data_IF_383454277783
#
_entry.id   IF_383454277783
#
_cell.length_a   1.000
_cell.length_b   1.000
_cell.length_c   1.000
_cell.angle_alpha   90.00
_cell.angle_beta   90.00
_cell.angle_gamma   90.00
#
_symmetry.space_group_name_H-M   'P 1'
#
loop_
_entity.id
_entity.type
_entity.pdbx_description
1 polymer ?
#
# COMPACT_ATOMS: atom_id res chain seq x y z
N UNK A 1 1.77 6.17 -13.60
CA UNK A 1 1.40 4.46 -13.23
C UNK A 1 1.28 4.42 -11.69
N UNK A 2 1.65 5.80 -10.75
CA UNK A 2 0.92 5.57 -9.45
C UNK A 2 -0.35 5.73 -9.40
N UNK A 3 -0.87 6.64 -10.49
CA UNK A 3 -2.03 7.62 -10.01
C UNK A 3 -3.34 6.65 -10.30
N UNK A 4 -3.01 5.51 -11.60
CA UNK A 4 -3.92 4.51 -11.93
C UNK A 4 -3.92 3.50 -11.07
N UNK A 5 -2.91 2.96 -10.33
CA UNK A 5 -2.67 1.81 -8.59
C UNK A 5 -3.77 2.25 -7.99
N UNK A 6 -3.41 3.65 -7.60
CA UNK A 6 -3.97 4.71 -6.42
C UNK A 6 -5.66 4.73 -6.62
N UNK A 7 -6.04 4.96 -8.06
CA UNK A 7 -7.72 4.80 -8.11
C UNK A 7 -8.28 2.96 -8.10
N UNK A 8 -7.44 2.56 -8.55
CA UNK A 8 -7.87 1.16 -8.35
C UNK A 8 -7.69 0.56 -7.15
N UNK A 9 -7.14 0.51 -6.19
CA UNK A 9 -6.60 0.05 -5.06
C UNK A 9 -8.05 1.23 -4.22
N UNK A 10 -8.55 2.23 -4.16
CA UNK A 10 -9.01 3.00 -3.82
C UNK A 10 -10.82 2.76 -4.43
N UNK A 11 -10.82 1.43 -5.82
CA UNK A 11 -12.27 1.37 -5.79
C UNK A 11 -13.34 0.42 -4.61
N UNK A 12 -14.51 0.33 -4.92
CA UNK A 12 -15.52 -0.07 -3.97
C UNK A 12 -14.85 -1.72 -4.15
N UNK A 13 -15.69 -2.35 -2.74
CA UNK A 13 -14.86 -3.63 -2.64
C UNK A 13 -14.07 -3.86 -2.57
N UNK A 14 -13.49 -5.62 -2.57
CA UNK A 14 -12.63 -6.52 -2.13
C UNK A 14 -12.32 -7.36 -3.49
N UNK A 15 -12.08 -6.45 -4.79
CA UNK A 15 -11.87 -7.46 -6.23
C UNK A 15 -9.95 -7.80 -6.05
N UNK A 16 -10.01 -8.62 -7.26
CA UNK A 16 -8.48 -8.88 -7.31
C UNK A 16 -7.52 -8.18 -7.72
N UNK A 17 -7.97 -7.24 -8.57
CA UNK A 17 -7.85 -6.01 -9.12
C UNK A 17 -7.39 -5.25 -8.09
N UNK A 18 -8.21 -4.82 -7.07
CA UNK A 18 -7.81 -3.78 -5.88
C UNK A 18 -6.83 -4.38 -5.22
N UNK A 19 -6.64 -5.50 -4.55
CA UNK A 19 -5.85 -6.21 -3.54
C UNK A 19 -4.70 -6.36 -4.46
N UNK A 20 -4.76 -6.81 -5.56
CA UNK A 20 -3.47 -6.56 -6.48
C UNK A 20 -2.64 -5.05 -6.57
N UNK A 21 -3.20 -3.99 -7.19
CA UNK A 21 -2.99 -2.56 -6.73
C UNK A 21 -2.42 -2.31 -5.39
N UNK A 22 -3.18 -2.55 -4.35
CA UNK A 22 -3.03 -2.32 -2.80
C UNK A 22 -1.40 -2.95 -2.88
N UNK A 23 -1.04 -4.19 -3.26
CA UNK A 23 0.40 -4.73 -3.22
C UNK A 23 1.15 -3.92 -3.71
N UNK A 24 0.94 -3.55 -5.39
CA UNK A 24 1.99 -3.07 -6.26
C UNK A 24 2.47 -1.27 -5.55
N UNK A 25 1.75 -0.76 -4.87
CA UNK A 25 1.73 0.30 -4.04
C UNK A 25 2.61 0.05 -2.96
N UNK A 26 2.70 -0.88 -2.01
CA UNK A 26 3.77 -1.02 -1.32
C UNK A 26 4.81 -1.40 -1.73
N UNK A 27 4.58 -2.04 -3.07
CA UNK A 27 6.05 -2.29 -3.87
C UNK A 27 6.75 -1.18 -4.90
N UNK A 28 5.91 -0.22 -4.95
CA UNK A 28 6.22 0.75 -5.67
C UNK A 28 7.04 1.81 -4.72
N UNK A 29 6.77 1.79 -3.34
CA UNK A 29 6.95 2.68 -2.23
C UNK A 29 7.34 4.27 -2.69
N UNK A 30 7.41 4.96 -1.45
CA UNK A 30 6.90 6.33 -1.20
C UNK A 30 6.25 6.99 -0.47
N UNK A 31 6.12 8.35 -0.43
CA UNK A 31 5.51 8.50 0.65
C UNK A 31 3.78 9.35 0.45
N UNK A 32 3.43 8.79 -1.31
CA UNK A 32 2.30 8.98 -1.74
C UNK A 32 1.58 7.45 -1.42
N UNK A 33 2.36 6.47 -1.46
CA UNK A 33 2.07 5.02 -1.60
C UNK A 33 1.68 5.25 -0.11
N UNK A 34 1.99 5.78 0.79
CA UNK A 34 2.26 5.69 2.21
C UNK A 34 0.89 6.19 2.93
N UNK A 35 0.71 7.27 2.45
CA UNK A 35 -0.60 8.36 2.21
C UNK A 35 -2.00 7.42 1.77
N UNK A 36 -1.72 6.22 0.65
CA UNK A 36 -2.69 5.82 0.24
C UNK A 36 -3.15 4.32 0.96
N UNK A 37 -2.36 3.67 1.42
CA UNK A 37 -2.41 2.67 2.57
C UNK A 37 -2.63 2.60 3.38
N UNK A 38 -2.20 4.21 3.98
CA UNK A 38 -3.12 4.18 5.61
C UNK A 38 -4.11 5.12 5.25
N UNK A 39 -4.77 5.55 4.43
CA UNK A 39 -6.48 5.96 3.95
C UNK A 39 -7.01 4.52 4.22
N UNK A 40 -6.32 3.73 3.62
CA UNK A 40 -7.49 2.21 3.34
C UNK A 40 -7.10 1.61 5.01
N UNK A 41 -6.21 1.50 5.59
CA UNK A 41 -6.48 0.66 7.07
C UNK A 41 -7.43 1.91 8.15
N UNK A 42 -7.72 3.64 7.56
CA UNK A 42 -8.13 3.70 8.69
C UNK A 42 -9.91 4.27 7.84
N UNK A 43 -9.89 3.85 6.84
CA UNK A 43 -11.22 3.14 6.31
C UNK A 43 -12.32 2.88 7.11
N UNK A 44 -13.47 3.46 7.85
CA UNK A 44 -14.31 2.32 8.61
C UNK A 44 -15.30 1.71 7.61
N UNK A 45 -15.32 1.57 6.42
CA UNK A 45 -16.54 0.75 5.47
C UNK A 45 -15.41 -0.50 4.83
N UNK A 46 -13.66 -0.37 4.97
CA UNK A 46 -13.23 -0.89 4.50
C UNK A 46 -13.51 -2.36 4.68
N UNK A 47 -13.25 -4.10 3.77
CA UNK A 47 -13.54 -4.95 3.87
C UNK A 47 -12.28 -5.68 4.59
N UNK A 48 -11.85 -6.61 5.46
CA UNK A 48 -11.29 -7.00 6.55
C UNK A 48 -9.79 -7.55 5.66
N UNK A 49 -10.27 -8.03 4.44
CA UNK A 49 -9.45 -8.16 3.06
C UNK A 49 -8.30 -7.09 2.78
N UNK A 50 -9.13 -5.98 2.36
CA UNK A 50 -8.70 -4.48 1.90
C UNK A 50 -7.76 -4.15 2.92
N UNK A 51 -7.84 -4.26 4.66
CA UNK A 51 -7.13 -4.00 5.42
C UNK A 51 -6.16 -4.70 6.02
N UNK A 52 -6.03 -6.06 5.89
CA UNK A 52 -5.19 -6.96 6.16
C UNK A 52 -4.10 -6.52 4.53
N UNK A 53 -4.49 -6.34 3.67
CA UNK A 53 -3.25 -6.36 2.85
C UNK A 53 -3.00 -5.13 2.61
N UNK A 54 -3.30 -4.00 2.97
CA UNK A 54 -3.46 -2.10 3.13
C UNK A 54 -2.30 -2.46 4.38
N UNK A 55 -2.26 -2.96 5.34
CA UNK A 55 -1.38 -2.91 6.42
C UNK A 55 -0.21 -4.09 6.11
N UNK A 56 -0.35 -5.27 5.07
CA UNK A 56 1.17 -6.00 4.92
C UNK A 56 1.66 -5.28 3.77
N UNK A 57 1.11 -4.22 2.69
CA UNK A 57 1.96 -3.37 1.70
C UNK A 57 2.62 -2.15 2.58
N UNK A 58 1.74 -1.55 3.46
CA UNK A 58 2.59 -0.80 4.73
C UNK A 58 3.88 -1.02 5.01
N UNK A 59 3.71 -2.16 5.60
CA UNK A 59 4.90 -2.46 6.69
C UNK A 59 6.29 -3.07 5.49
N UNK A 60 5.74 -3.54 4.84
CA UNK A 60 6.85 -3.91 3.40
C UNK A 60 7.67 -2.68 2.98
N UNK A 61 6.38 -1.33 2.84
CA UNK A 61 6.86 0.00 2.64
C UNK A 61 7.89 0.06 3.34
N UNK A 62 7.76 0.37 4.65
CA UNK A 62 8.61 0.34 6.24
C UNK A 62 9.96 -0.29 6.18
N UNK A 63 9.92 -1.21 5.83
CA UNK A 63 10.98 -2.52 5.81
C UNK A 63 12.31 -2.14 4.75
N UNK A 64 11.46 -1.42 3.06
CA UNK A 64 12.24 -1.26 1.98
C UNK A 64 12.45 0.12 2.63
N UNK A 65 12.01 0.82 3.26
CA UNK A 65 12.63 1.85 3.82
C UNK A 65 13.94 1.80 4.47
N UNK A 66 13.52 1.38 5.69
CA UNK A 66 14.69 1.19 6.94
C UNK A 66 15.97 0.40 6.20
N UNK A 67 15.78 -0.59 5.46
CA UNK A 67 16.74 -1.34 4.79
C UNK A 67 17.67 -0.23 3.67
N UNK A 68 16.74 0.53 2.58
CA UNK A 68 17.63 1.89 2.21
C UNK A 68 18.40 2.95 3.08
N UNK A 69 17.82 2.90 4.17
CA UNK A 69 18.68 3.71 5.26
C UNK A 69 19.58 3.33 6.05
N UNK A 70 19.58 1.64 5.86
CA UNK A 70 20.89 0.89 6.83
C UNK A 70 21.59 0.47 5.52
N UNK A 71 21.24 0.16 4.37
CA UNK A 71 22.75 0.06 3.40
C UNK A 71 23.04 1.34 2.76
N UNK A 72 22.80 2.60 3.26
CA UNK A 72 23.25 3.85 2.40
C UNK A 72 24.48 4.15 3.33
N UNK A 73 25.22 3.30 4.20
CA UNK A 73 26.22 3.12 5.44
C UNK A 73 27.81 2.11 4.47
N UNK A 74 27.70 2.41 3.36
CA UNK A 74 28.73 1.93 2.67
C UNK A 74 29.51 2.25 1.75
#
# INVERSE_FOLDING_TARGET
RFETLAKTAQATGAGPARLAAIAALGRLGGSEAEGVLSGLLDGDGEADEVRAQAFRALRRLQRAAQRAAAGGAQ
#
